data_IF_325465426808
#
_entry.id   IF_325465426808
#
_cell.length_a   1.000
_cell.length_b   1.000
_cell.length_c   1.000
_cell.angle_alpha   90.00
_cell.angle_beta   90.00
_cell.angle_gamma   90.00
#
_symmetry.space_group_name_H-M   'P 1'
#
loop_
_entity.id
_entity.type
_entity.pdbx_description
1 polymer ?
#
# COMPACT_ATOMS: atom_id res chain seq x y z
N UNK A 1 5.53 -38.01 -46.00
CA UNK A 1 5.99 -35.79 -45.18
C UNK A 1 4.99 -36.11 -44.46
N UNK A 2 5.52 -36.11 -43.24
CA UNK A 2 5.43 -36.06 -41.22
C UNK A 2 5.40 -34.71 -41.43
N UNK A 3 3.18 -33.63 -41.79
CA UNK A 3 3.54 -32.24 -41.54
C UNK A 3 4.32 -32.45 -39.66
N UNK A 4 5.58 -31.35 -39.17
CA UNK A 4 5.02 -31.43 -37.86
C UNK A 4 4.32 -30.58 -37.78
N UNK A 5 3.70 -30.66 -36.86
CA UNK A 5 2.87 -29.72 -36.02
C UNK A 5 3.77 -28.77 -35.10
N UNK A 6 4.16 -27.33 -35.86
CA UNK A 6 5.01 -26.67 -34.38
C UNK A 6 3.94 -26.60 -33.26
N UNK A 7 4.14 -26.78 -32.43
CA UNK A 7 3.64 -26.56 -30.83
C UNK A 7 3.78 -25.06 -30.78
N UNK A 8 3.21 -24.14 -31.09
CA UNK A 8 2.81 -22.85 -30.85
C UNK A 8 3.20 -22.77 -29.11
N UNK A 9 3.89 -22.55 -28.50
CA UNK A 9 4.08 -22.38 -27.24
C UNK A 9 3.66 -20.98 -27.20
N UNK A 10 2.82 -20.50 -27.06
CA UNK A 10 2.06 -19.18 -26.61
C UNK A 10 2.59 -18.79 -25.65
N UNK A 11 3.68 -17.86 -25.65
CA UNK A 11 4.30 -17.50 -24.56
C UNK A 11 3.67 -16.66 -24.01
N UNK A 12 3.27 -17.47 -22.50
CA UNK A 12 1.88 -16.63 -21.99
C UNK A 12 2.51 -15.14 -21.63
N UNK A 13 1.98 -13.86 -22.04
CA UNK A 13 3.04 -12.54 -21.81
C UNK A 13 2.96 -12.60 -19.87
N UNK A 14 4.24 -12.13 -19.36
CA UNK A 14 4.36 -11.94 -17.89
C UNK A 14 5.27 -13.38 -17.52
N UNK A 15 5.30 -14.62 -17.99
CA UNK A 15 6.03 -15.75 -17.53
C UNK A 15 7.29 -15.43 -17.26
N UNK A 16 7.69 -15.63 -16.13
CA UNK A 16 9.76 -15.97 -15.52
C UNK A 16 10.13 -16.79 -15.96
N UNK A 17 11.35 -16.67 -16.93
CA UNK A 17 12.15 -17.21 -17.23
C UNK A 17 13.19 -17.64 -16.10
N UNK A 18 13.53 -19.23 -15.98
CA UNK A 18 14.30 -19.82 -15.12
C UNK A 18 15.83 -19.41 -15.71
N UNK A 19 16.20 -19.41 -16.84
CA UNK A 19 17.63 -18.91 -17.41
C UNK A 19 17.41 -17.40 -16.85
N UNK A 20 16.70 -16.35 -17.49
CA UNK A 20 16.82 -14.86 -16.78
C UNK A 20 17.19 -14.93 -15.08
N UNK A 21 16.47 -15.97 -14.34
CA UNK A 21 16.85 -16.04 -13.15
C UNK A 21 17.72 -16.15 -12.26
N UNK A 22 18.83 -17.47 -12.69
CA UNK A 22 19.93 -17.90 -12.59
C UNK A 22 20.58 -16.95 -13.22
N UNK A 23 20.84 -15.73 -13.79
CA UNK A 23 21.25 -15.29 -14.47
C UNK A 23 21.80 -13.67 -13.71
N UNK A 24 21.03 -13.19 -13.13
CA UNK A 24 20.07 -12.38 -12.21
C UNK A 24 21.24 -12.78 -10.74
N UNK A 25 20.34 -14.12 -10.30
CA UNK A 25 21.03 -14.61 -9.23
C UNK A 25 22.90 -14.88 -9.22
N UNK A 26 23.15 -15.74 -10.28
CA UNK A 26 24.56 -15.11 -10.60
C UNK A 26 25.36 -13.60 -10.26
N UNK A 27 24.81 -12.42 -11.24
CA UNK A 27 25.50 -11.12 -11.13
C UNK A 27 25.00 -10.14 -10.25
N UNK A 28 23.54 -10.80 -9.74
CA UNK A 28 23.11 -9.59 -9.05
C UNK A 28 22.39 -10.21 -7.87
N UNK A 29 23.00 -11.73 -7.58
CA UNK A 29 21.77 -12.61 -6.32
C UNK A 29 22.42 -11.70 -5.22
N UNK A 30 23.31 -11.17 -4.96
CA UNK A 30 23.91 -10.13 -3.14
C UNK A 30 22.65 -9.08 -2.89
N UNK A 31 22.29 -8.84 -4.14
CA UNK A 31 21.59 -7.37 -4.00
C UNK A 31 19.99 -8.09 -3.47
N UNK A 32 19.83 -9.24 -4.43
CA UNK A 32 18.26 -9.95 -4.38
C UNK A 32 17.65 -9.57 -5.62
N UNK A 33 18.27 -8.80 -6.62
CA UNK A 33 17.65 -8.80 -8.03
C UNK A 33 16.43 -9.44 -8.43
N UNK A 34 16.82 -10.96 -8.06
CA UNK A 34 16.30 -12.10 -8.59
C UNK A 34 14.88 -12.22 -7.83
N UNK A 35 14.81 -11.23 -6.90
CA UNK A 35 13.46 -11.27 -6.13
C UNK A 35 12.54 -10.09 -6.53
N UNK A 36 13.31 -9.44 -6.81
CA UNK A 36 12.18 -8.32 -7.74
C UNK A 36 11.87 -8.66 -9.18
N UNK A 37 12.77 -9.28 -10.02
CA UNK A 37 12.14 -9.75 -11.24
C UNK A 37 10.64 -10.86 -11.15
N UNK A 38 10.96 -11.61 -9.98
CA UNK A 38 9.58 -12.50 -9.42
C UNK A 38 8.77 -12.17 -8.70
N UNK A 39 8.76 -10.84 -8.46
CA UNK A 39 7.33 -9.94 -7.62
C UNK A 39 7.50 -10.07 -6.11
N UNK A 40 8.70 -10.21 -5.68
CA UNK A 40 9.05 -10.54 -4.52
C UNK A 40 9.85 -8.79 -3.83
N UNK A 41 9.26 -7.75 -3.59
CA UNK A 41 10.03 -6.64 -3.54
C UNK A 41 10.31 -7.02 -2.03
N UNK A 42 9.75 -7.53 -0.66
CA UNK A 42 10.44 -7.32 0.70
C UNK A 42 11.32 -8.46 0.40
N UNK A 43 11.71 -9.26 -0.35
CA UNK A 43 12.64 -10.17 -0.41
C UNK A 43 14.28 -9.33 -0.62
N UNK A 44 13.86 -8.38 -1.88
CA UNK A 44 14.70 -7.26 -2.67
C UNK A 44 15.12 -6.67 -1.24
N UNK A 45 14.18 -5.84 -0.58
CA UNK A 45 14.36 -5.02 0.63
C UNK A 45 15.75 -5.81 1.49
N UNK A 46 15.17 -6.80 2.26
CA UNK A 46 15.92 -8.00 2.96
C UNK A 46 16.92 -7.88 2.93
N UNK A 47 17.42 -8.85 1.34
CA UNK A 47 18.61 -8.98 0.88
C UNK A 47 19.44 -7.63 0.59
N UNK A 48 19.16 -6.15 -0.08
CA UNK A 48 19.90 -5.56 0.21
C UNK A 48 20.30 -4.47 1.55
N UNK A 49 19.67 -4.63 2.72
CA UNK A 49 19.97 -4.54 3.97
C UNK A 49 20.73 -5.48 4.54
N UNK A 50 20.84 -6.46 4.11
CA UNK A 50 21.45 -7.75 5.03
C UNK A 50 22.55 -8.17 4.32
N UNK A 51 22.57 -7.53 2.97
CA UNK A 51 23.94 -7.62 1.83
C UNK A 51 24.01 -9.49 1.45
N UNK A 52 22.57 -9.63 0.96
CA UNK A 52 22.34 -11.26 0.33
C UNK A 52 21.99 -12.45 1.43
N UNK A 53 21.37 -11.71 2.83
CA UNK A 53 21.36 -12.48 3.96
C UNK A 53 22.21 -12.97 4.54
N UNK A 54 23.60 -11.74 4.93
CA UNK A 54 24.74 -12.55 5.71
C UNK A 54 25.25 -13.30 4.09
N UNK A 55 25.72 -13.49 3.05
CA UNK A 55 25.98 -14.55 1.89
C UNK A 55 25.16 -15.62 1.55
N UNK A 56 24.64 -16.08 2.54
CA UNK A 56 23.85 -17.45 2.99
C UNK A 56 23.01 -17.63 2.03
N UNK A 57 22.12 -16.60 2.30
CA UNK A 57 20.65 -16.24 1.58
C UNK A 57 20.92 -16.60 -0.24
N UNK A 58 21.89 -15.65 -0.84
CA UNK A 58 22.28 -15.88 -1.71
C UNK A 58 22.97 -17.42 -2.52
N UNK A 59 23.46 -17.97 -1.49
CA UNK A 59 23.48 -19.50 -1.86
C UNK A 59 22.91 -20.45 -1.79
N UNK A 60 21.55 -20.46 -1.05
CA UNK A 60 20.28 -21.16 -0.96
C UNK A 60 19.36 -20.63 -2.04
N UNK A 61 19.06 -19.67 -2.82
CA UNK A 61 18.92 -19.54 -3.59
C UNK A 61 18.87 -19.91 -4.40
N UNK A 62 20.62 -20.00 -5.31
CA UNK A 62 20.82 -20.61 -6.36
C UNK A 62 20.14 -22.24 -6.21
N UNK A 63 19.91 -22.88 -5.47
CA UNK A 63 18.97 -24.40 -5.31
C UNK A 63 17.55 -24.04 -5.20
N UNK A 64 17.27 -22.78 -5.33
CA UNK A 64 15.77 -22.50 -5.00
C UNK A 64 15.41 -21.90 -6.46
N UNK A 65 16.08 -21.64 -7.44
CA UNK A 65 15.79 -20.96 -8.57
C UNK A 65 14.47 -22.04 -9.21
N UNK A 66 14.79 -23.16 -9.38
CA UNK A 66 13.51 -23.30 -9.99
C UNK A 66 12.09 -23.78 -9.64
N UNK A 67 11.47 -23.87 -8.03
CA UNK A 67 10.76 -23.97 -7.53
C UNK A 67 10.37 -21.78 -7.24
N UNK A 68 11.26 -21.14 -7.17
CA UNK A 68 10.79 -19.90 -7.31
C UNK A 68 10.12 -19.04 -8.41
N UNK A 69 10.37 -19.56 -9.82
CA UNK A 69 10.37 -19.59 -11.00
C UNK A 69 8.69 -20.17 -11.28
N UNK A 70 8.75 -21.37 -10.75
CA UNK A 70 7.31 -22.09 -11.03
C UNK A 70 6.17 -21.34 -9.94
N UNK A 71 6.82 -20.49 -8.18
CA UNK A 71 6.16 -19.81 -7.81
C UNK A 71 5.35 -18.77 -8.88
N UNK A 72 6.30 -17.95 -8.62
CA UNK A 72 5.95 -17.13 -9.67
C UNK A 72 5.31 -16.58 -10.94
N UNK A 73 5.15 -18.24 -11.89
CA UNK A 73 4.62 -18.08 -13.23
C UNK A 73 2.94 -18.73 -11.92
N UNK A 74 2.92 -19.59 -11.36
CA UNK A 74 1.78 -20.05 -10.35
C UNK A 74 0.90 -18.67 -10.24
N UNK A 75 1.54 -18.03 -9.23
CA UNK A 75 1.10 -16.50 -8.77
C UNK A 75 0.45 -15.77 -10.31
N UNK A 76 1.10 -15.68 -11.24
CA UNK A 76 0.91 -15.24 -12.48
C UNK A 76 -0.60 -15.70 -13.11
N UNK A 77 -0.35 -17.03 -13.18
CA UNK A 77 -1.42 -17.67 -13.50
C UNK A 77 -2.68 -18.17 -12.66
N UNK A 78 -2.61 -17.69 -11.12
CA UNK A 78 -3.91 -17.88 -10.25
C UNK A 78 -3.72 -16.50 -9.51
N UNK A 79 -4.72 -15.64 -10.00
CA UNK A 79 -4.40 -14.34 -8.47
C UNK A 79 -4.66 -14.17 -7.22
N UNK A 80 -5.68 -15.88 -6.68
CA UNK A 80 -5.80 -15.83 -5.65
C UNK A 80 -3.96 -16.32 -4.79
N UNK A 81 -3.35 -16.71 -5.75
CA UNK A 81 -1.95 -17.16 -4.32
C UNK A 81 -1.05 -15.80 -4.17
N UNK A 82 -1.56 -14.96 -5.32
CA UNK A 82 -0.31 -13.30 -5.38
C UNK A 82 0.27 -13.44 -3.63
N UNK A 83 -1.13 -13.38 -2.84
CA UNK A 83 -1.26 -13.31 -1.67
C UNK A 83 -0.70 -14.27 -0.24
N UNK A 84 -0.89 -15.59 -1.14
CA UNK A 84 0.21 -16.56 -0.21
C UNK A 84 1.36 -16.84 0.32
N UNK A 85 1.56 -16.94 1.92
CA UNK A 85 2.75 -16.85 2.32
C UNK A 85 3.16 -18.25 2.36
N UNK A 86 4.64 -18.99 2.18
CA UNK A 86 5.07 -19.89 2.28
C UNK A 86 5.93 -20.31 3.50
N UNK A 87 6.03 -20.90 3.92
CA UNK A 87 6.49 -21.30 5.28
C UNK A 87 7.97 -21.18 5.24
N UNK A 88 8.82 -21.81 3.82
CA UNK A 88 9.94 -21.95 3.89
C UNK A 88 10.34 -20.51 3.76
N UNK A 89 9.94 -19.58 2.93
CA UNK A 89 10.23 -18.13 2.78
C UNK A 89 9.95 -17.25 4.22
N UNK A 90 9.61 -18.10 5.05
CA UNK A 90 9.61 -17.18 6.35
C UNK A 90 10.75 -17.75 7.28
N UNK A 91 11.21 -19.18 6.93
CA UNK A 91 11.81 -19.42 7.79
C UNK A 91 13.46 -19.57 6.89
N UNK A 92 13.72 -18.89 5.58
CA UNK A 92 14.54 -18.36 5.34
C UNK A 92 15.14 -17.01 5.99
N UNK A 93 14.20 -16.26 5.97
CA UNK A 93 13.95 -14.60 6.48
C UNK A 93 14.48 -14.69 7.94
N UNK A 94 13.76 -15.67 8.52
CA UNK A 94 14.15 -16.02 10.14
C UNK A 94 15.31 -16.81 10.49
N UNK A 95 16.03 -17.11 9.73
CA UNK A 95 17.42 -17.54 10.04
C UNK A 95 18.70 -16.96 8.57
N UNK A 96 19.86 -16.39 9.10
CA UNK A 96 19.60 -15.87 10.74
C UNK A 96 18.78 -14.46 10.82
N UNK A 97 19.01 -13.64 9.77
CA UNK A 97 18.31 -12.48 9.86
C UNK A 97 16.45 -12.16 10.60
N UNK A 98 16.14 -13.09 11.23
CA UNK A 98 15.48 -13.15 12.10
C UNK A 98 15.44 -12.57 13.02
N UNK A 99 16.33 -12.14 13.50
CA UNK A 99 16.50 -11.51 15.19
C UNK A 99 16.52 -10.24 14.89
N UNK A 100 16.52 -9.30 13.20
CA UNK A 100 15.71 -8.18 13.00
C UNK A 100 14.34 -8.33 12.48
N UNK A 101 14.27 -9.55 12.98
CA UNK A 101 12.18 -9.66 12.36
C UNK A 101 11.43 -9.47 11.05
N UNK A 102 12.90 -9.60 10.23
CA UNK A 102 12.47 -9.99 9.06
C UNK A 102 11.07 -10.68 8.53
N UNK A 103 11.32 -12.06 8.71
CA UNK A 103 9.91 -12.77 9.22
C UNK A 103 8.61 -12.43 9.53
N UNK A 104 8.51 -11.24 10.24
CA UNK A 104 7.24 -10.92 10.80
C UNK A 104 6.60 -9.66 9.59
N UNK A 105 8.09 -8.89 8.90
CA UNK A 105 7.51 -8.00 7.79
C UNK A 105 6.65 -9.09 7.02
N UNK A 106 7.34 -10.28 6.32
CA UNK A 106 6.51 -10.77 5.26
C UNK A 106 5.59 -11.26 5.55
N UNK A 107 5.06 -12.21 6.94
CA UNK A 107 4.13 -12.41 7.77
C UNK A 107 3.14 -11.55 7.72
N UNK A 108 3.21 -10.03 7.57
CA UNK A 108 2.59 -9.09 7.72
C UNK A 108 1.93 -8.16 9.05
N UNK A 109 3.19 -8.35 10.01
CA UNK A 109 3.35 -8.04 11.34
C UNK A 109 3.85 -6.97 11.36
N UNK A 110 4.22 -5.80 10.74
CA UNK A 110 5.23 -5.15 10.96
C UNK A 110 5.20 -4.17 12.37
N UNK A 111 4.33 -4.59 13.47
CA UNK A 111 4.49 -4.10 14.73
C UNK A 111 5.67 -4.78 15.43
N UNK A 112 5.03 -6.24 15.47
CA UNK A 112 6.33 -6.99 15.94
C UNK A 112 7.60 -7.24 15.29
N UNK A 113 7.50 -6.66 13.82
CA UNK A 113 8.88 -6.53 13.20
C UNK A 113 10.14 -5.51 13.19
N UNK A 114 9.18 -4.33 13.83
CA UNK A 114 9.66 -2.77 14.52
C UNK A 114 9.99 -3.61 15.59
N UNK A 115 9.43 -4.39 16.69
CA UNK A 115 9.58 -4.08 18.31
C UNK A 115 11.06 -5.22 18.35
N UNK A 116 11.14 -6.19 17.35
CA UNK A 116 11.78 -7.32 16.89
C UNK A 116 13.40 -6.45 16.33
N UNK A 117 13.57 -5.55 15.96
CA UNK A 117 14.62 -4.56 15.02
C UNK A 117 14.73 -4.03 16.13
N UNK A 118 14.64 -3.44 17.01
CA UNK A 118 15.48 -2.50 18.13
C UNK A 118 15.38 -3.63 19.22
N UNK A 119 14.96 -4.49 19.12
CA UNK A 119 15.28 -5.23 20.87
C UNK A 119 16.00 -6.47 20.49
N UNK A 120 16.71 -6.68 18.83
CA UNK A 120 17.52 -8.09 18.43
C UNK A 120 16.45 -8.97 18.54
N UNK A 121 15.37 -8.87 18.15
CA UNK A 121 14.40 -10.17 18.30
C UNK A 121 13.62 -10.61 19.70
N UNK A 122 13.90 -9.38 20.43
CA UNK A 122 13.83 -9.44 21.92
C UNK A 122 14.40 -10.15 22.35
N UNK A 123 15.62 -9.85 22.72
CA UNK A 123 17.11 -10.07 23.58
C UNK A 123 17.11 -11.96 23.28
N UNK A 124 16.49 -12.46 22.28
CA UNK A 124 16.92 -13.31 21.09
C UNK A 124 15.86 -14.79 22.12
N UNK A 125 15.31 -14.29 22.48
CA UNK A 125 13.98 -15.23 22.84
C UNK A 125 12.92 -15.38 21.92
N UNK A 126 12.54 -13.97 21.55
CA UNK A 126 11.63 -14.64 20.84
C UNK A 126 11.74 -14.92 19.35
N UNK A 127 13.04 -14.46 19.11
CA UNK A 127 13.62 -15.26 18.23
C UNK A 127 13.43 -16.68 17.84
N UNK A 128 13.92 -17.43 19.19
CA UNK A 128 14.19 -18.84 19.56
C UNK A 128 12.18 -18.94 19.38
N UNK A 129 11.26 -18.35 19.90
CA UNK A 129 10.27 -18.80 20.27
C UNK A 129 9.63 -18.75 18.27
N UNK A 130 9.71 -18.35 17.95
CA UNK A 130 9.58 -17.55 16.61
C UNK A 130 9.49 -18.86 15.48
N UNK A 131 10.51 -19.71 15.33
CA UNK A 131 10.98 -20.93 15.04
C UNK A 131 9.87 -22.01 15.25
N UNK A 132 8.94 -22.15 16.50
CA UNK A 132 7.69 -23.48 16.61
C UNK A 132 6.36 -22.47 16.45
N UNK A 133 6.86 -21.45 16.30
CA UNK A 133 5.15 -20.63 15.98
C UNK A 133 5.28 -20.21 14.81
N UNK A 134 6.27 -19.97 13.70
CA UNK A 134 6.18 -20.33 12.32
C UNK A 134 5.18 -20.57 11.51
N UNK A 135 5.17 -22.36 11.68
CA UNK A 135 3.42 -23.16 11.20
C UNK A 135 2.14 -22.52 10.86
N UNK A 136 1.55 -21.98 12.28
CA UNK A 136 0.52 -21.37 12.59
C UNK A 136 0.43 -20.07 12.25
N UNK A 137 1.55 -19.02 12.21
CA UNK A 137 1.32 -18.02 11.83
C UNK A 137 1.31 -17.49 10.52
N UNK A 138 1.94 -18.76 9.75
CA UNK A 138 2.29 -18.54 8.21
C UNK A 138 0.17 -18.82 7.98
N UNK A 139 -0.26 -20.42 8.06
CA UNK A 139 -1.47 -20.75 8.42
C UNK A 139 -2.85 -19.80 8.23
N UNK A 140 -2.53 -18.89 9.48
CA UNK A 140 -3.05 -17.72 10.04
C UNK A 140 -3.25 -17.06 8.89
N UNK A 141 -2.26 -16.40 8.18
CA UNK A 141 -1.94 -15.68 6.63
C UNK A 141 -2.53 -15.89 5.89
N UNK A 142 -2.81 -17.22 5.36
CA UNK A 142 -2.93 -18.08 4.22
C UNK A 142 -4.63 -18.08 4.43
N UNK A 143 -5.15 -18.58 5.59
CA UNK A 143 -6.63 -19.11 5.31
C UNK A 143 -7.32 -17.32 5.23
N UNK A 144 -6.79 -16.08 5.71
CA UNK A 144 -7.62 -14.86 5.06
C UNK A 144 -8.32 -14.84 3.65
N UNK A 145 -9.52 -14.19 3.26
CA UNK A 145 -10.35 -14.27 2.37
C UNK A 145 -9.19 -13.67 1.42
N UNK A 146 -9.58 -13.97 -0.18
CA UNK A 146 -8.61 -13.49 -1.22
C UNK A 146 -9.05 -11.58 -0.84
N UNK A 147 -8.25 -10.53 -1.13
CA UNK A 147 -8.46 -9.38 -1.18
C UNK A 147 -9.02 -8.91 0.95
N UNK A 148 -8.77 -9.68 1.84
CA UNK A 148 -8.69 -9.25 3.12
C UNK A 148 -7.34 -9.01 3.73
N UNK A 149 -6.05 -9.15 2.90
CA UNK A 149 -5.41 -9.09 3.19
C UNK A 149 -4.82 -7.74 4.39
N UNK A 150 -5.60 -6.93 4.33
CA UNK A 150 -4.96 -5.87 5.28
C UNK A 150 -5.37 -6.00 6.15
N UNK A 151 -4.72 -5.90 7.63
CA UNK A 151 -5.41 -6.26 9.07
C UNK A 151 -5.83 -4.70 9.16
N UNK A 152 -7.19 -4.81 10.02
CA UNK A 152 -7.65 -4.13 10.78
C UNK A 152 -6.38 -2.50 11.26
N UNK A 153 -6.82 -1.25 11.16
CA UNK A 153 -5.74 -0.76 11.35
C UNK A 153 -6.31 0.31 12.89
N UNK A 154 -5.57 -0.24 13.91
CA UNK A 154 -5.65 0.13 15.59
C UNK A 154 -4.87 1.58 15.75
N UNK A 155 -5.60 1.88 16.33
CA UNK A 155 -5.16 3.57 16.89
C UNK A 155 -4.01 3.55 17.55
N UNK A 156 -4.09 3.05 18.76
CA UNK A 156 -2.48 2.54 19.55
C UNK A 156 -1.61 1.81 18.47
N UNK A 157 -1.88 1.17 17.97
CA UNK A 157 -0.54 1.01 17.38
C UNK A 157 0.01 1.65 16.18
N UNK A 158 -1.04 2.77 15.63
CA UNK A 158 -0.29 3.22 14.70
C UNK A 158 0.32 4.57 15.78
N UNK A 159 -0.04 4.71 16.61
CA UNK A 159 1.07 5.69 17.88
C UNK A 159 2.09 5.27 18.05
N UNK A 160 2.38 3.77 18.33
CA UNK A 160 3.58 3.14 18.57
C UNK A 160 3.82 3.77 17.29
N UNK A 161 4.16 3.60 16.03
CA UNK A 161 5.18 3.65 15.14
C UNK A 161 4.83 4.62 14.69
N UNK A 162 3.93 6.11 15.25
CA UNK A 162 4.62 7.55 15.34
C UNK A 162 5.41 8.02 16.59
N UNK A 163 5.96 7.10 17.56
CA UNK A 163 6.46 7.03 18.47
C UNK A 163 8.77 7.29 17.74
N UNK A 164 9.06 8.39 18.39
CA UNK A 164 10.39 8.40 18.01
C UNK A 164 11.17 7.37 17.77
N UNK A 165 12.11 6.78 17.35
CA UNK A 165 12.36 7.59 15.86
C UNK A 165 12.09 6.58 14.87
N UNK A 166 11.14 5.92 15.16
CA UNK A 166 10.52 5.07 13.92
C UNK A 166 9.47 5.94 13.37
N UNK A 167 8.69 7.10 14.09
CA UNK A 167 8.05 8.21 13.58
C UNK A 167 8.22 9.62 12.62
N UNK A 168 9.68 8.95 12.86
CA UNK A 168 10.69 10.14 12.12
C UNK A 168 10.53 9.96 10.51
N UNK A 169 10.75 8.72 10.64
CA UNK A 169 10.89 7.73 8.92
C UNK A 169 9.55 7.67 8.33
N UNK A 170 8.56 7.93 9.03
CA UNK A 170 7.21 7.73 8.48
C UNK A 170 6.46 6.23 8.93
N UNK A 171 7.19 5.80 9.54
CA UNK A 171 6.30 3.95 10.08
C UNK A 171 5.05 4.13 10.10
N UNK A 172 4.29 5.13 10.61
CA UNK A 172 2.78 5.35 10.63
C UNK A 172 2.19 5.35 9.45
N UNK A 173 2.85 6.04 8.38
CA UNK A 173 2.44 6.22 7.06
C UNK A 173 2.67 4.47 6.45
N UNK A 174 3.69 4.16 6.55
CA UNK A 174 3.29 2.93 5.59
C UNK A 174 2.62 1.86 6.02
N UNK A 175 2.44 1.76 8.10
CA UNK A 175 1.34 1.23 8.54
C UNK A 175 -0.03 1.60 7.91
N UNK A 176 -0.62 2.89 7.60
CA UNK A 176 -1.55 3.37 7.28
C UNK A 176 -1.73 3.15 6.01
N UNK A 177 -0.99 2.29 5.34
CA UNK A 177 -1.23 2.25 3.65
C UNK A 177 -1.08 3.40 2.83
N UNK A 178 -0.64 4.71 3.34
CA UNK A 178 0.29 5.42 2.67
C UNK A 178 1.44 5.97 2.22
N UNK A 179 2.32 5.12 1.34
CA UNK A 179 3.59 5.01 0.72
C UNK A 179 4.56 6.34 0.52
N UNK A 180 3.46 7.11 -0.22
CA UNK A 180 3.95 8.08 -0.87
C UNK A 180 4.38 9.10 0.47
N UNK A 181 3.35 9.23 1.55
CA UNK A 181 3.60 10.02 2.45
C UNK A 181 4.71 9.47 3.33
N UNK A 182 4.79 8.33 3.26
CA UNK A 182 5.90 7.40 4.22
C UNK A 182 7.16 7.38 3.83
N UNK A 183 7.44 7.62 2.03
CA UNK A 183 8.79 7.86 1.41
C UNK A 183 8.92 9.88 1.57
N UNK A 184 7.70 10.48 1.48
CA UNK A 184 8.51 11.57 1.71
C UNK A 184 9.16 11.86 3.29
N UNK A 185 8.02 11.14 4.06
CA UNK A 185 8.72 11.55 5.93
C UNK A 185 10.74 10.96 6.02
N UNK A 186 10.56 9.71 5.45
CA UNK A 186 11.24 8.71 5.26
C UNK A 186 13.48 9.98 4.80
N UNK A 187 12.37 10.45 3.80
CA UNK A 187 13.65 11.23 2.89
C UNK A 187 13.57 12.71 3.11
N UNK A 188 12.43 13.22 3.98
CA UNK A 188 12.53 14.49 4.94
C UNK A 188 13.34 14.51 6.59
N UNK A 189 12.97 12.80 7.03
CA UNK A 189 13.20 13.29 8.08
C UNK A 189 12.33 13.91 9.13
N UNK A 190 10.35 13.30 8.32
CA UNK A 190 9.47 13.70 9.36
C UNK A 190 9.12 14.59 8.45
N UNK A 191 9.12 15.14 7.08
CA UNK A 191 9.29 17.26 7.00
C UNK A 191 10.05 17.64 8.02
N UNK A 192 11.44 17.64 8.37
CA UNK A 192 12.09 18.44 8.85
C UNK A 192 12.13 18.57 10.74
N UNK A 193 10.88 17.25 11.17
CA UNK A 193 10.82 17.01 12.55
C UNK A 193 9.41 18.20 12.62
N UNK A 194 8.86 18.71 11.73
CA UNK A 194 7.62 19.46 12.38
C UNK A 194 6.46 18.93 11.95
N UNK A 195 6.78 18.01 10.63
CA UNK A 195 5.36 17.13 10.57
C UNK A 195 5.23 15.83 11.38
N UNK A 196 6.48 15.79 11.88
CA UNK A 196 6.31 14.23 13.15
C UNK A 196 5.51 14.67 14.11
N UNK A 197 5.28 16.75 14.74
CA UNK A 197 5.12 17.20 15.59
C UNK A 197 3.16 17.34 15.19
N UNK A 198 3.20 17.56 13.95
CA UNK A 198 1.48 17.83 14.03
C UNK A 198 1.22 16.19 13.79
N UNK A 199 1.68 15.24 13.57
CA UNK A 199 1.52 13.85 13.61
C UNK A 199 0.79 13.12 14.57
N UNK A 200 1.23 13.66 16.00
CA UNK A 200 0.78 13.57 17.52
C UNK A 200 -0.67 13.60 17.33
N UNK A 201 -1.06 14.57 16.79
CA UNK A 201 -2.39 15.20 16.52
C UNK A 201 -3.00 14.25 15.79
N UNK A 202 -2.75 14.30 14.04
CA UNK A 202 -3.20 14.19 13.18
C UNK A 202 -3.59 12.38 13.09
N UNK A 203 -2.76 11.78 13.93
CA UNK A 203 -2.82 10.12 13.78
C UNK A 203 -4.10 9.49 14.04
N UNK A 204 -4.90 9.72 14.79
CA UNK A 204 -6.52 10.10 14.90
C UNK A 204 -7.08 9.56 13.38
N UNK A 205 -6.62 10.89 12.86
CA UNK A 205 -7.78 11.08 11.77
C UNK A 205 -7.04 10.41 10.68
N UNK A 206 -5.67 9.84 10.39
CA UNK A 206 -5.20 9.05 9.33
C UNK A 206 -5.72 7.94 9.99
N UNK A 207 -5.68 7.26 11.14
CA UNK A 207 -6.30 5.99 11.16
C UNK A 207 -7.82 5.65 10.74
N UNK A 208 -8.51 6.45 11.13
CA UNK A 208 -9.99 7.22 10.34
C UNK A 208 -10.23 6.51 9.27
N UNK A 209 -9.24 7.41 8.27
CA UNK A 209 -9.53 7.41 6.98
C UNK A 209 -9.10 6.24 6.19
N UNK A 210 -8.25 5.74 6.54
CA UNK A 210 -7.49 4.69 6.09
C UNK A 210 -8.34 3.64 6.54
N UNK A 211 -9.23 3.81 8.02
CA UNK A 211 -10.58 2.68 7.75
C UNK A 211 -11.36 2.37 7.06
N UNK A 212 -11.72 3.74 6.53
CA UNK A 212 -13.50 4.37 6.06
C UNK A 212 -12.96 4.08 4.52
N UNK A 213 -11.20 4.45 4.00
CA UNK A 213 -10.71 3.93 2.75
C UNK A 213 -10.96 2.21 2.79
N UNK A 214 -10.79 1.43 3.37
CA UNK A 214 -10.92 0.20 3.80
C UNK A 214 -12.38 -0.78 3.72
N UNK A 215 -13.36 0.22 4.15
CA UNK A 215 -14.34 -0.26 4.15
C UNK A 215 -15.72 0.57 2.99
N UNK A 216 -14.54 0.81 1.86
CA UNK A 216 -14.96 1.73 0.92
C UNK A 216 -16.39 2.71 1.01
N UNK A 217 -16.03 3.11 2.07
CA UNK A 217 -16.30 4.60 2.82
C UNK A 217 -16.57 5.91 1.47
N UNK A 218 -15.05 5.85 1.67
CA UNK A 218 -14.24 7.29 0.72
C UNK A 218 -13.74 6.53 -0.22
N UNK A 219 -13.36 7.29 -1.09
CA UNK A 219 -12.32 6.94 -2.38
C UNK A 219 -10.95 7.34 -1.59
N UNK A 220 -10.21 6.18 -2.47
CA UNK A 220 -8.46 6.38 -2.02
C UNK A 220 -8.02 7.58 -2.69
N UNK A 221 -8.59 8.15 -3.73
CA UNK A 221 -7.97 9.42 -4.01
C UNK A 221 -8.13 10.89 -3.22
N UNK A 222 -9.43 10.71 -2.34
CA UNK A 222 -9.83 11.81 -1.79
C UNK A 222 -8.93 12.59 -1.10
N UNK A 223 -9.28 13.67 -1.28
CA UNK A 223 -7.96 14.52 -0.53
C UNK A 223 -8.75 15.31 0.60
N UNK A 224 -7.12 15.79 1.74
CA UNK A 224 -7.89 15.89 3.16
C UNK A 224 -7.31 16.97 3.37
N UNK A 225 -7.60 18.23 4.12
CA UNK A 225 -7.09 19.46 4.74
C UNK A 225 -6.15 19.57 5.42
N UNK A 226 -5.54 18.54 6.30
CA UNK A 226 -4.69 18.48 7.05
C UNK A 226 -2.96 18.16 6.30
N UNK A 227 -3.28 17.25 5.13
CA UNK A 227 -2.88 16.65 4.32
C UNK A 227 -2.00 18.14 3.74
N UNK A 228 -2.71 18.81 3.26
CA UNK A 228 -2.20 19.66 2.23
C UNK A 228 -2.14 21.40 3.04
N UNK A 229 -2.50 21.68 4.57
CA UNK A 229 -1.93 21.98 5.58
C UNK A 229 -0.35 22.08 5.93
N UNK A 230 0.02 20.41 6.09
CA UNK A 230 1.32 20.08 6.53
C UNK A 230 2.06 20.57 5.33
N UNK A 231 1.82 20.09 4.12
CA UNK A 231 2.54 20.57 2.60
C UNK A 231 2.77 21.95 2.58
N UNK A 232 1.64 22.57 2.94
CA UNK A 232 1.55 24.35 2.93
C UNK A 232 2.81 24.82 3.63
N UNK A 233 2.52 24.25 4.92
CA UNK A 233 3.11 25.29 6.07
C UNK A 233 4.70 25.31 6.05
N UNK A 234 5.88 24.28 5.21
CA UNK A 234 7.08 24.74 4.97
C UNK A 234 7.29 24.89 3.10
N UNK A 235 6.30 23.94 3.04
CA UNK A 235 6.99 23.64 1.26
C UNK A 235 5.60 24.38 0.31
N UNK A 236 4.99 25.39 0.84
CA UNK A 236 3.53 26.28 -0.07
C UNK A 236 4.40 26.88 -0.70
N UNK A 237 5.39 27.70 -0.15
CA UNK A 237 6.29 28.59 -0.76
C UNK A 237 6.39 28.00 -2.73
N UNK A 238 6.60 27.20 -2.55
CA UNK A 238 6.80 26.30 -3.80
C UNK A 238 6.44 25.22 -4.85
N UNK A 239 5.02 25.69 -3.87
CA UNK A 239 3.74 25.35 -4.32
C UNK A 239 3.21 23.80 -4.94
N UNK A 240 4.02 22.93 -3.44
CA UNK A 240 3.99 21.82 -3.83
C UNK A 240 2.59 21.16 -3.00
N UNK A 241 1.50 22.30 -2.52
CA UNK A 241 0.26 21.70 -2.06
C UNK A 241 -0.77 21.88 -3.61
N UNK A 242 -0.02 22.48 -4.54
CA UNK A 242 -0.57 22.55 -5.91
C UNK A 242 -0.45 21.58 -7.00
N UNK A 243 0.73 20.92 -6.34
CA UNK A 243 0.85 20.02 -7.30
C UNK A 243 0.02 18.39 -6.57
N UNK A 244 -0.09 18.23 -5.47
CA UNK A 244 -0.75 17.50 -4.73
C UNK A 244 -2.34 17.55 -4.99
N UNK A 245 -2.48 18.61 -5.56
CA UNK A 245 -4.21 19.08 -6.05
C UNK A 245 -4.07 18.36 -7.35
N UNK A 246 -3.31 18.44 -7.78
CA UNK A 246 -3.01 17.86 -9.39
C UNK A 246 -3.68 19.28 -10.04
N UNK A 247 -3.13 20.71 -10.07
CA UNK A 247 -3.42 21.59 -10.33
C UNK A 247 -1.82 22.19 -10.99
N UNK A 248 -1.43 21.27 -11.69
CA UNK A 248 0.43 21.19 -12.13
C UNK A 248 0.30 22.81 -12.88
N UNK A 249 -0.28 23.84 -13.32
CA UNK A 249 -0.13 25.40 -13.89
C UNK A 249 0.61 26.23 -12.59
N UNK A 250 -0.59 26.02 -11.76
CA UNK A 250 -0.39 26.48 -10.95
C UNK A 250 0.17 26.32 -9.85
N UNK A 251 0.81 25.00 -9.74
CA UNK A 251 2.25 24.31 -8.72
C UNK A 251 3.46 24.98 -9.71
N UNK A 252 3.57 25.22 -11.04
CA UNK A 252 4.64 25.24 -11.79
C UNK A 252 4.66 26.86 -11.46
N UNK A 253 3.91 28.08 -11.51
CA UNK A 253 3.58 29.33 -11.76
C UNK A 253 4.18 29.40 -10.26
N UNK A 254 4.25 29.04 -8.89
CA UNK A 254 4.55 28.83 -7.43
C UNK A 254 6.19 28.69 -7.43
N UNK A 255 6.41 27.38 -8.11
CA UNK A 255 7.59 27.27 -7.67
C UNK A 255 8.32 28.66 -8.81
N UNK A 256 8.10 28.75 -9.90
CA UNK A 256 9.04 29.75 -10.37
C UNK A 256 9.14 31.32 -10.07
N UNK A 257 8.26 31.64 -9.79
CA UNK A 257 7.96 32.31 -8.84
C UNK A 257 8.15 32.72 -6.61
N UNK A 258 8.63 31.77 -6.44
CA UNK A 258 8.94 31.71 -5.16
C UNK A 258 6.89 32.09 -4.48
N UNK A 259 6.06 31.18 -5.07
CA UNK A 259 4.90 31.82 -4.21
C UNK A 259 4.18 32.44 -4.66
N UNK A 260 4.66 33.40 -5.86
CA UNK A 260 3.68 34.78 -6.60
C UNK A 260 4.85 35.81 -4.95
N UNK A 261 5.77 35.34 -4.19
CA UNK A 261 6.66 36.59 -3.11
C UNK A 261 6.10 36.50 -2.49
N UNK A 262 5.75 35.39 -2.17
CA UNK A 262 5.14 34.62 -0.57
C UNK A 262 3.79 35.46 -0.02
N UNK A 263 3.27 36.15 -1.16
CA UNK A 263 1.80 36.46 -0.86
C UNK A 263 0.55 35.68 -1.33
N UNK A 264 1.04 35.13 -2.59
CA UNK A 264 0.07 33.99 -2.94
C UNK A 264 0.06 32.29 -1.97
N UNK A 265 1.32 32.53 -1.21
CA UNK A 265 0.89 31.84 0.22
C UNK A 265 0.42 31.78 1.01
N UNK A 266 0.19 33.08 1.50
CA UNK A 266 -0.70 33.74 2.15
C UNK A 266 -1.67 33.90 2.24
N UNK A 267 -2.64 33.76 1.22
CA UNK A 267 -3.98 34.12 0.45
C UNK A 267 -4.45 32.69 0.39
N UNK A 268 -3.28 31.50 0.10
CA UNK A 268 -4.07 29.86 -0.37
C UNK A 268 -4.23 29.67 1.16
N UNK A 269 -4.26 30.32 2.66
CA UNK A 269 -4.90 30.01 3.71
C UNK A 269 -5.73 30.14 3.70
N UNK A 270 -6.52 30.94 2.67
CA UNK A 270 -7.89 31.22 2.91
C UNK A 270 -8.64 30.28 2.16
N UNK A 271 -8.12 29.82 1.01
CA UNK A 271 -8.92 28.63 -0.31
C UNK A 271 -8.65 27.49 -0.39
N UNK A 272 -7.57 26.88 0.76
CA UNK A 272 -7.52 25.69 1.12
C UNK A 272 -8.46 24.47 1.31
N UNK A 273 -9.70 25.51 1.83
CA UNK A 273 -10.98 24.74 1.95
C UNK A 273 -11.86 23.96 0.68
N UNK A 274 -11.87 25.54 -0.13
CA UNK A 274 -12.45 25.65 -1.35
C UNK A 274 -11.79 24.44 -2.55
N UNK A 275 -10.17 24.40 -2.48
CA UNK A 275 -9.56 24.12 -3.68
C UNK A 275 -9.70 22.45 -3.27
N UNK A 276 -10.22 21.96 -2.07
CA UNK A 276 -10.18 19.95 -1.82
C UNK A 276 -11.97 20.21 -2.05
N UNK A 277 -12.61 20.75 -1.68
CA UNK A 277 -14.02 21.00 -1.84
C UNK A 277 -14.17 20.53 -3.56
N UNK A 278 -13.48 21.28 -4.21
CA UNK A 278 -13.97 21.63 -5.72
C UNK A 278 -12.72 19.74 -6.31
N UNK A 279 -11.64 19.42 -5.57
CA UNK A 279 -11.42 18.31 -6.36
C UNK A 279 -11.75 17.14 -5.87
N UNK A 280 -12.44 16.91 -4.47
CA UNK A 280 -13.14 15.65 -3.97
C UNK A 280 -14.85 16.11 -4.38
N UNK A 281 -15.32 16.60 -4.82
CA UNK A 281 -16.60 16.56 -5.89
C UNK A 281 -16.36 16.48 -7.06
N UNK A 282 -14.75 16.76 -8.06
CA UNK A 282 -14.86 16.28 -9.42
C UNK A 282 -14.57 14.60 -8.94
N UNK A 283 -14.00 13.93 -8.04
CA UNK A 283 -13.64 12.52 -8.23
C UNK A 283 -15.14 11.54 -7.74
N UNK A 284 -15.69 12.35 -7.01
CA UNK A 284 -17.36 11.80 -6.75
C UNK A 284 -18.21 11.75 -8.01
N UNK A 285 -17.90 12.94 -8.61
CA UNK A 285 -19.16 12.66 -9.79
C UNK A 285 -18.30 11.69 -10.95
N UNK A 286 -16.91 11.38 -10.85
CA UNK A 286 -16.13 10.56 -11.71
C UNK A 286 -16.79 9.34 -11.65
N UNK A 287 -16.73 8.93 -10.38
CA UNK A 287 -17.40 7.39 -9.72
C UNK A 287 -18.75 7.29 -9.81
N UNK A 288 -19.60 8.65 -9.49
CA UNK A 288 -20.90 8.40 -9.60
C UNK A 288 -21.24 8.17 -11.03
N UNK A 289 -20.52 8.66 -11.98
CA UNK A 289 -20.82 8.58 -13.82
C UNK A 289 -20.60 7.28 -14.30
N UNK A 290 -19.43 6.66 -13.44
CA UNK A 290 -18.40 5.69 -13.80
C UNK A 290 -19.12 4.22 -13.44
N UNK A 291 -19.91 4.11 -12.49
CA UNK A 291 -20.96 3.51 -11.65
C UNK A 291 -22.00 3.08 -12.69
N UNK A 292 -22.92 4.44 -12.92
CA UNK A 292 -23.84 4.65 -13.33
C UNK A 292 -23.86 3.84 -14.96
N UNK A 293 -22.86 4.26 -15.67
CA UNK A 293 -22.10 3.65 -17.21
C UNK A 293 -21.79 1.74 -16.91
N UNK A 294 -21.23 1.57 -15.82
CA UNK A 294 -21.09 0.28 -15.73
C UNK A 294 -22.25 -0.42 -15.41
N UNK A 295 -23.48 -0.40 -14.49
CA UNK A 295 -24.88 -0.34 -14.32
C UNK A 295 -25.38 -0.52 -15.58
N UNK A 296 -24.93 0.06 -16.54
CA UNK A 296 -25.92 0.41 -17.79
C UNK A 296 -25.30 -0.78 -18.76
N UNK A 297 -24.34 -0.70 -18.73
CA UNK A 297 -23.44 -1.64 -19.93
C UNK A 297 -23.66 -3.14 -19.22
N UNK A 298 -23.82 -3.18 -17.96
CA UNK A 298 -23.66 -4.80 -17.51
C UNK A 298 -25.39 -4.83 -17.42
N UNK A 299 -26.16 -3.94 -17.40
CA UNK A 299 -27.57 -4.13 -17.26
C UNK A 299 -27.95 -4.55 -18.75
N UNK A 300 -27.84 -3.90 -19.74
CA UNK A 300 -27.33 -4.11 -21.10
C UNK A 300 -27.00 -5.52 -22.12
N UNK A 301 -25.95 -6.36 -20.75
CA UNK A 301 -25.76 -7.68 -20.60
C UNK A 301 -26.47 -8.82 -20.86
N UNK A 302 -27.36 -8.42 -19.73
CA UNK A 302 -28.74 -9.40 -19.42
C UNK A 302 -29.67 -9.06 -19.78
N UNK A 303 -29.55 -9.32 -21.19
CA UNK A 303 -31.34 -9.08 -21.70
C UNK A 303 -31.66 -10.63 -22.08
N UNK A 304 -32.60 -11.12 -21.11
CA UNK A 304 -32.91 -12.09 -21.68
C UNK A 304 -33.77 -11.94 -22.60
N UNK A 305 -34.27 -12.57 -23.88
CA UNK A 305 -35.53 -12.71 -24.79
C UNK A 305 -36.60 -13.81 -23.84
N UNK A 306 -37.44 -13.47 -23.96
CA UNK A 306 -38.94 -13.72 -23.77
C UNK A 306 -38.90 -14.46 -22.07
N UNK A 307 -40.35 -13.74 -21.33
CA UNK A 307 -41.10 -14.15 -20.82
C UNK A 307 -41.86 -13.06 -20.14
N UNK A 308 -43.52 -13.19 -20.26
CA UNK A 308 -44.40 -13.00 -19.92
C UNK A 308 -44.43 -13.34 -18.35
N UNK A 309 -44.37 -12.40 -17.12
CA UNK A 309 -45.20 -12.83 -16.08
C UNK A 309 -45.62 -11.51 -14.85
N UNK A 310 -46.49 -11.08 -14.77
CA UNK A 310 -47.17 -10.52 -13.69
C UNK A 310 -46.74 -10.79 -12.12
N UNK A 311 -46.19 -10.27 -11.38
CA UNK A 311 -46.40 -10.08 -9.88
C UNK A 311 -46.01 -8.87 -9.73
N UNK A 312 -46.96 -8.29 -8.76
CA UNK A 312 -47.00 -6.89 -7.98
C UNK A 312 -46.27 -6.93 -6.63
N UNK A 313 -45.32 -6.51 -6.42
CA UNK A 313 -44.60 -6.93 -5.17
C UNK A 313 -43.97 -5.89 -4.58
N UNK A 314 -44.37 -4.22 -4.40
CA UNK A 314 -43.91 -3.44 -3.64
C UNK A 314 -42.30 -3.32 -3.28
N UNK A 315 -41.77 -1.87 -4.14
CA UNK A 315 -40.55 -1.74 -3.45
C UNK A 315 -40.40 -0.25 -3.28
N UNK A 316 -40.65 -0.21 -1.86
CA UNK A 316 -40.54 1.27 -1.27
C UNK A 316 -39.19 1.72 -1.53
N UNK A 317 -39.09 2.57 -1.87
CA UNK A 317 -37.73 3.63 -2.45
C UNK A 317 -37.56 4.13 -1.00
N UNK A 318 -35.78 3.62 -0.69
CA UNK A 318 -35.49 4.39 0.51
C UNK A 318 -34.39 5.33 0.10
N UNK A 319 -34.56 6.80 -0.49
CA UNK A 319 -33.39 7.46 -0.88
C UNK A 319 -32.95 7.90 0.90
N UNK A 320 -32.29 7.55 1.69
CA UNK A 320 -31.39 7.58 2.39
C UNK A 320 -29.89 7.72 2.63
N UNK A 321 -29.79 8.22 1.19
CA UNK A 321 -28.25 8.80 1.43
C UNK A 321 -27.67 9.44 2.51
N UNK A 322 -26.86 8.84 3.05
CA UNK A 322 -26.08 9.93 4.19
C UNK A 322 -25.14 10.12 3.56
N UNK A 323 -25.28 11.66 3.10
CA UNK A 323 -24.33 12.00 2.74
C UNK A 323 -22.93 11.91 4.23
N UNK A 324 -21.70 11.69 4.24
CA UNK A 324 -20.89 12.08 5.50
C UNK A 324 -21.03 13.85 5.70
N UNK A 325 -21.15 14.05 7.09
CA UNK A 325 -21.20 15.07 7.55
C UNK A 325 -19.96 16.03 6.65
N UNK A 326 -20.28 17.02 6.40
CA UNK A 326 -18.62 18.19 6.15
C UNK A 326 -18.09 18.13 7.53
N UNK A 327 -17.15 18.29 6.90
CA UNK A 327 -15.97 18.43 7.90
C UNK A 327 -16.23 19.30 8.76
N UNK A 328 -16.87 20.75 8.70
CA UNK A 328 -17.67 21.64 9.59
C UNK A 328 -18.52 21.18 10.48
N UNK A 329 -19.45 20.62 10.31
CA UNK A 329 -20.00 20.15 11.50
C UNK A 329 -20.05 19.18 11.74
N UNK A 330 -18.66 18.01 12.40
CA UNK A 330 -18.35 17.64 12.73
C UNK A 330 -18.15 18.26 13.92
N UNK A 331 -16.78 19.67 13.67
CA UNK A 331 -16.57 20.88 14.29
C UNK A 331 -17.21 21.39 15.35
N UNK A 332 -18.80 21.82 15.11
CA UNK A 332 -19.38 22.56 15.67
C UNK A 332 -20.72 21.77 16.47
N UNK A 333 -20.60 20.45 16.78
CA UNK A 333 -21.14 19.70 17.92
C UNK A 333 -20.47 19.58 19.32
N UNK A 334 -19.20 20.23 19.70
CA UNK A 334 -18.26 20.01 20.86
C UNK A 334 -17.97 20.93 21.60
#
# INVERSE_FOLDING_TARGET
MESGQEIKINHKEGYKSIVDTYILTIVLGVTGAHHFYLGRPWFLFAYFVSFGLLGVGWFLDILRVPWLVKEANDRISNPSLENHKHLRDAYILWFPCGIFGFHLFYLRRPFLGVLYFFTFGMFGFGWIMDGFRMPSMVREENEKPFGETERTKHTPVAYCFALSPVGLFGAHYYYLNQPWWGILYTFTTGLFGWGWIVDWFRCYFLVERARLIKTKQIHPNTKFLDDIALLWFPFGIFGLHHFYLGRHGWGLLYFSTLGLLGIGWFVDLFRLNSFINDHNMRINSCLINGKGSRNYTDAAKETPEDHLYNDSGNYQHNHNGILPPSYEEATRTK
#
